data_IF_914385173558
#
_entry.id   IF_914385173558
#
_cell.length_a   1.000
_cell.length_b   1.000
_cell.length_c   1.000
_cell.angle_alpha   90.00
_cell.angle_beta   90.00
_cell.angle_gamma   90.00
#
_symmetry.space_group_name_H-M   'P 1'
#
loop_
_entity.id
_entity.type
_entity.pdbx_description
1 polymer ?
#
# COMPACT_ATOMS: atom_id res chain seq x y z
N UNK A 1 21.67 68.43 -47.31
CA UNK A 1 21.08 67.55 -47.55
C UNK A 1 20.79 66.07 -46.84
N UNK A 2 19.16 65.74 -45.96
CA UNK A 2 18.93 65.18 -45.02
C UNK A 2 18.81 64.10 -45.92
N UNK A 3 19.26 62.62 -45.76
CA UNK A 3 18.65 61.44 -46.68
C UNK A 3 18.17 60.62 -45.12
N UNK A 4 16.57 60.67 -45.20
CA UNK A 4 15.59 60.04 -44.12
C UNK A 4 15.98 58.68 -44.66
N UNK A 5 15.74 58.00 -43.49
CA UNK A 5 15.64 56.04 -43.40
C UNK A 5 14.75 55.62 -43.78
N UNK A 6 15.31 54.46 -44.74
CA UNK A 6 13.98 53.07 -44.21
C UNK A 6 15.04 51.66 -44.02
N UNK A 7 15.25 51.74 -42.94
CA UNK A 7 16.14 50.22 -42.11
C UNK A 7 14.31 49.61 -41.93
N UNK A 8 14.16 48.77 -42.77
CA UNK A 8 12.23 48.02 -42.41
C UNK A 8 12.99 46.96 -41.42
N UNK A 9 13.12 47.57 -40.12
CA UNK A 9 13.36 46.61 -38.96
C UNK A 9 12.09 45.74 -39.02
N UNK A 10 11.47 44.79 -39.58
CA UNK A 10 10.24 43.50 -39.56
C UNK A 10 10.28 43.01 -37.87
N UNK A 11 10.48 43.79 -36.85
CA UNK A 11 9.78 43.18 -35.44
C UNK A 11 8.72 42.23 -35.93
N UNK A 12 9.70 40.80 -36.52
CA UNK A 12 8.87 39.49 -35.93
C UNK A 12 8.10 39.36 -35.01
N UNK A 13 7.36 39.89 -34.10
CA UNK A 13 6.79 39.40 -32.80
C UNK A 13 6.84 38.13 -32.69
N UNK A 14 8.08 37.37 -32.40
CA UNK A 14 7.81 36.24 -32.17
C UNK A 14 6.92 35.92 -30.94
N UNK A 15 5.80 35.88 -30.80
CA UNK A 15 4.66 35.25 -29.70
C UNK A 15 5.35 34.32 -28.99
N UNK A 16 6.37 34.31 -28.34
CA UNK A 16 6.66 33.33 -27.78
C UNK A 16 5.52 32.64 -26.84
N UNK A 17 4.46 32.01 -27.16
CA UNK A 17 3.66 31.17 -25.89
C UNK A 17 4.46 30.14 -25.20
N UNK A 18 5.08 30.86 -24.47
CA UNK A 18 5.54 30.23 -23.47
C UNK A 18 4.21 30.10 -22.26
N UNK A 19 4.41 28.88 -21.75
CA UNK A 19 3.52 27.90 -20.90
C UNK A 19 1.81 27.34 -21.56
N UNK A 20 2.21 25.85 -21.47
CA UNK A 20 0.83 25.18 -21.90
C UNK A 20 0.17 26.06 -20.30
N UNK A 21 -0.46 26.39 -19.98
CA UNK A 21 -0.98 27.34 -18.88
C UNK A 21 -2.48 26.70 -18.82
N UNK A 22 -3.12 26.03 -17.73
CA UNK A 22 -4.09 26.12 -17.29
C UNK A 22 -5.17 27.03 -17.88
N UNK A 23 -6.39 26.59 -18.57
CA UNK A 23 -7.31 27.42 -18.78
C UNK A 23 -8.35 28.02 -17.00
N UNK A 24 -8.75 29.06 -17.32
CA UNK A 24 -9.54 29.44 -15.81
C UNK A 24 -10.53 28.21 -15.95
N UNK A 25 -10.99 27.95 -14.37
CA UNK A 25 -11.76 26.59 -14.35
C UNK A 25 -13.37 26.86 -14.80
N UNK A 26 -13.30 28.15 -14.73
CA UNK A 26 -15.14 28.54 -15.18
C UNK A 26 -15.30 28.46 -16.72
N UNK A 27 -14.02 27.95 -17.36
CA UNK A 27 -13.74 27.57 -19.17
C UNK A 27 -13.67 26.14 -19.07
N UNK A 28 -13.39 25.25 -18.05
CA UNK A 28 -13.33 23.91 -18.09
C UNK A 28 -14.90 23.05 -17.98
N UNK A 29 -15.11 22.47 -19.08
CA UNK A 29 -16.36 21.41 -18.66
C UNK A 29 -15.69 20.17 -17.81
N UNK A 30 -16.24 19.50 -17.07
CA UNK A 30 -15.21 18.83 -16.17
C UNK A 30 -16.38 16.85 -16.56
N UNK A 31 -15.33 16.23 -16.50
CA UNK A 31 -15.92 14.58 -16.87
C UNK A 31 -16.91 14.30 -15.86
N UNK A 32 -17.42 13.67 -16.45
CA UNK A 32 -18.36 12.38 -14.95
C UNK A 32 -17.56 11.64 -14.48
N UNK A 33 -17.64 11.80 -13.00
CA UNK A 33 -16.79 10.69 -12.32
C UNK A 33 -17.66 9.14 -12.21
N UNK A 34 -17.00 8.07 -12.00
CA UNK A 34 -17.51 6.93 -11.98
C UNK A 34 -18.07 7.18 -10.60
N UNK A 35 -18.70 5.93 -10.19
CA UNK A 35 -19.71 5.84 -8.59
C UNK A 35 -18.90 5.83 -7.48
N UNK A 36 -17.46 5.25 -7.45
CA UNK A 36 -16.59 4.97 -6.54
C UNK A 36 -15.40 5.51 -7.16
N UNK A 37 -15.00 6.32 -6.25
CA UNK A 37 -13.08 6.38 -6.12
C UNK A 37 -12.77 5.82 -4.76
N UNK A 38 -11.92 4.31 -4.72
CA UNK A 38 -11.24 4.13 -3.67
C UNK A 38 -10.36 5.13 -3.35
N UNK A 39 -9.41 5.48 -3.29
CA UNK A 39 -8.51 6.61 -2.46
C UNK A 39 -9.19 8.19 -2.42
N UNK A 40 -10.51 8.00 -3.23
CA UNK A 40 -11.70 9.41 -2.62
C UNK A 40 -11.31 10.09 -4.08
N UNK A 41 -11.70 11.30 -3.40
CA UNK A 41 -11.81 12.50 -4.97
C UNK A 41 -10.50 13.77 -4.50
N UNK A 42 -9.53 14.10 -5.50
CA UNK A 42 -8.55 14.85 -5.75
C UNK A 42 -9.11 15.59 -6.97
N UNK A 43 -8.24 16.77 -6.96
CA UNK A 43 -8.33 18.06 -8.52
C UNK A 43 -7.14 17.46 -9.83
N UNK A 44 -7.94 17.57 -10.62
CA UNK A 44 -7.02 17.38 -12.05
C UNK A 44 -5.43 18.43 -11.74
N UNK A 45 -4.66 18.11 -12.69
CA UNK A 45 -3.41 18.92 -13.24
C UNK A 45 -3.54 20.34 -12.54
N UNK A 46 -4.65 20.63 -12.91
CA UNK A 46 -4.96 22.19 -12.89
C UNK A 46 -5.40 22.60 -11.95
N UNK A 47 -5.93 21.94 -10.86
CA UNK A 47 -6.87 22.02 -9.49
C UNK A 47 -8.32 22.33 -9.98
N UNK A 48 -8.92 21.98 -11.12
CA UNK A 48 -10.61 22.76 -11.67
C UNK A 48 -11.18 21.30 -11.29
N UNK A 49 -11.04 19.89 -12.10
CA UNK A 49 -12.31 19.14 -11.83
C UNK A 49 -11.58 18.09 -10.85
N UNK A 50 -12.63 17.55 -9.97
CA UNK A 50 -12.48 16.53 -9.41
C UNK A 50 -12.51 15.29 -10.39
N UNK A 51 -11.28 14.35 -10.00
CA UNK A 51 -10.64 13.12 -10.55
C UNK A 51 -10.74 11.93 -9.34
N UNK A 52 -10.72 10.79 -9.34
CA UNK A 52 -10.21 9.76 -8.41
C UNK A 52 -9.04 10.35 -8.17
N UNK A 53 -8.86 10.23 -7.11
CA UNK A 53 -7.22 9.84 -6.56
C UNK A 53 -6.79 8.78 -7.12
N UNK A 54 -4.90 8.36 -6.56
CA UNK A 54 -4.47 7.61 -7.69
C UNK A 54 -4.22 6.81 -5.57
N UNK A 55 -4.82 5.10 -5.89
CA UNK A 55 -4.09 4.26 -5.12
C UNK A 55 -2.98 4.40 -4.62
N UNK A 56 -2.59 4.13 -3.20
CA UNK A 56 -1.75 3.19 -2.64
C UNK A 56 -0.80 2.49 -3.10
N UNK A 57 0.54 3.14 -3.43
CA UNK A 57 1.40 2.29 -4.43
C UNK A 57 0.98 2.63 -5.91
N UNK A 58 0.20 3.33 -6.61
CA UNK A 58 0.13 3.75 -7.87
C UNK A 58 1.09 4.80 -7.84
N UNK A 59 2.07 5.18 -9.08
CA UNK A 59 2.45 5.87 -9.72
C UNK A 59 1.50 7.13 -9.28
N UNK A 60 2.52 8.43 -8.91
CA UNK A 60 1.40 9.55 -8.93
C UNK A 60 2.70 10.60 -9.01
N UNK A 61 2.32 11.72 -9.56
CA UNK A 61 3.32 13.03 -10.22
C UNK A 61 4.13 13.75 -8.79
N UNK A 62 5.23 13.89 -9.12
CA UNK A 62 6.44 14.32 -8.35
C UNK A 62 7.03 15.28 -8.70
N UNK A 63 6.91 16.61 -8.68
CA UNK A 63 7.92 17.89 -9.83
C UNK A 63 9.55 17.49 -9.72
N UNK A 64 10.40 16.76 -9.17
CA UNK A 64 11.26 15.77 -8.64
C UNK A 64 11.76 14.96 -9.93
N UNK A 65 10.80 14.13 -10.58
CA UNK A 65 10.46 13.13 -11.27
C UNK A 65 10.17 13.40 -11.97
N UNK A 66 9.03 13.68 -12.26
CA UNK A 66 8.08 14.12 -13.57
C UNK A 66 8.87 15.35 -14.09
N UNK A 67 9.17 15.39 -15.69
CA UNK A 67 9.48 16.28 -16.26
C UNK A 67 8.37 17.02 -17.01
N UNK A 68 8.25 18.19 -17.60
CA UNK A 68 7.06 18.78 -18.07
C UNK A 68 6.39 18.47 -19.11
N UNK A 69 7.40 17.21 -20.10
CA UNK A 69 6.70 16.60 -21.34
C UNK A 69 6.50 15.22 -21.06
N UNK A 70 6.40 15.37 -19.05
CA UNK A 70 5.68 13.77 -19.04
C UNK A 70 4.35 13.38 -18.90
N UNK A 71 3.76 12.09 -18.98
CA UNK A 71 2.58 12.10 -18.87
C UNK A 71 2.35 12.58 -18.02
N UNK A 72 1.16 12.82 -17.42
CA UNK A 72 0.34 13.43 -16.29
C UNK A 72 0.45 12.41 -15.29
N UNK A 73 0.89 11.46 -13.97
CA UNK A 73 0.64 10.45 -13.43
C UNK A 73 -0.59 10.38 -12.61
N UNK A 74 -1.05 11.76 -12.45
CA UNK A 74 -2.09 12.03 -10.83
C UNK A 74 -1.95 12.47 -9.78
N UNK A 75 -3.07 12.86 -8.97
CA UNK A 75 -2.49 12.84 -7.55
C UNK A 75 -3.10 12.49 -6.91
N UNK A 76 -2.14 11.67 -5.59
CA UNK A 76 -2.65 10.73 -4.72
C UNK A 76 -3.76 10.70 -4.06
N UNK A 77 -4.83 10.20 -3.46
CA UNK A 77 -5.63 10.13 -2.89
C UNK A 77 -5.67 10.70 -1.58
N UNK A 78 -6.82 10.71 -0.46
CA UNK A 78 -6.91 11.04 0.32
C UNK A 78 -6.01 10.15 1.80
N UNK A 79 -5.50 11.19 2.75
CA UNK A 79 -4.73 10.48 3.12
C UNK A 79 -3.49 9.90 2.95
N UNK A 80 -3.30 10.22 1.59
CA UNK A 80 -1.94 9.56 0.65
C UNK A 80 -0.64 10.80 0.02
N UNK A 81 0.22 10.44 0.03
CA UNK A 81 1.40 11.66 0.11
C UNK A 81 2.30 11.06 -1.39
N UNK A 82 2.59 11.39 -2.65
CA UNK A 82 3.59 11.26 -3.04
C UNK A 82 4.88 11.51 -3.06
N UNK A 83 5.90 9.83 -2.73
CA UNK A 83 6.98 9.83 -2.31
C UNK A 83 8.16 9.29 -3.62
N UNK A 84 9.15 9.53 -3.53
CA UNK A 84 10.18 8.94 -4.54
C UNK A 84 10.51 7.62 -3.56
N UNK A 85 10.44 6.75 -4.68
CA UNK A 85 10.85 5.24 -3.86
C UNK A 85 12.79 5.88 -4.01
N UNK A 86 13.04 4.65 -3.04
CA UNK A 86 14.51 5.09 -2.49
C UNK A 86 15.05 3.35 -2.83
N UNK A 87 14.61 2.73 -3.03
CA UNK A 87 15.22 1.75 -3.42
C UNK A 87 15.19 0.62 -4.70
N UNK A 88 15.05 1.55 -5.59
CA UNK A 88 15.47 1.27 -6.69
C UNK A 88 17.03 1.72 -7.37
N UNK A 89 17.47 0.78 -7.80
CA UNK A 89 18.95 1.09 -8.29
C UNK A 89 19.12 2.52 -9.04
N UNK A 90 20.13 3.02 -9.45
CA UNK A 90 20.77 4.27 -9.83
C UNK A 90 21.10 3.88 -11.38
N UNK A 91 20.68 2.45 -12.02
CA UNK A 91 20.62 2.79 -13.33
C UNK A 91 19.31 3.10 -13.64
N UNK A 92 18.27 2.61 -12.78
CA UNK A 92 16.66 2.59 -12.87
C UNK A 92 16.14 3.80 -12.51
N UNK A 93 15.10 4.46 -13.59
CA UNK A 93 14.78 5.78 -13.88
C UNK A 93 13.97 6.13 -12.50
N UNK A 94 14.63 7.20 -11.19
CA UNK A 94 13.71 6.99 -10.23
C UNK A 94 12.15 6.81 -10.85
N UNK A 95 11.17 6.83 -9.69
CA UNK A 95 10.04 6.84 -9.29
C UNK A 95 9.06 6.90 -8.30
N UNK A 96 8.05 8.10 -8.74
CA UNK A 96 7.12 8.19 -7.18
C UNK A 96 6.12 7.40 -7.22
N UNK A 97 5.53 7.45 -6.19
CA UNK A 97 4.44 6.41 -5.79
C UNK A 97 3.65 7.02 -4.52
N UNK A 98 2.42 7.03 -4.61
CA UNK A 98 1.55 7.14 -3.30
C UNK A 98 1.46 6.45 -2.07
N UNK A 99 2.43 6.87 -1.28
CA UNK A 99 2.38 6.08 0.36
C UNK A 99 1.20 6.50 1.19
N UNK A 100 1.01 5.67 2.43
CA UNK A 100 -0.10 6.06 3.34
C UNK A 100 0.83 7.14 4.05
N UNK A 101 -0.21 8.12 4.64
CA UNK A 101 0.51 8.91 5.89
C UNK A 101 0.71 8.20 7.43
N UNK A 102 -0.05 7.61 7.45
CA UNK A 102 -0.35 6.23 8.56
C UNK A 102 0.30 4.54 7.84
N UNK A 103 1.47 4.38 8.02
CA UNK A 103 1.77 2.98 7.56
C UNK A 103 2.13 1.90 9.05
N UNK A 104 0.90 2.16 9.50
CA UNK A 104 0.85 1.33 10.53
C UNK A 104 -0.54 -0.22 11.02
N UNK A 105 -0.10 -1.09 11.47
CA UNK A 105 -0.97 -2.46 11.37
C UNK A 105 -2.19 -2.08 11.99
N UNK A 106 -3.60 -2.57 11.29
CA UNK A 106 -4.86 -2.58 12.17
C UNK A 106 -5.53 -3.48 11.70
N UNK A 107 -6.10 -3.84 12.67
CA UNK A 107 -6.98 -5.03 13.13
C UNK A 107 -8.49 -4.37 12.48
N UNK A 108 -9.13 -4.80 11.29
CA UNK A 108 -10.54 -4.05 11.12
C UNK A 108 -11.34 -5.17 11.85
N UNK A 109 -12.72 -4.60 11.95
CA UNK A 109 -13.77 -5.05 12.79
C UNK A 109 -14.68 -6.47 11.58
N UNK A 110 -13.97 -6.96 10.75
CA UNK A 110 -14.19 -7.58 9.42
C UNK A 110 -13.20 -8.74 9.92
N UNK A 111 -12.13 -8.90 10.61
CA UNK A 111 -10.97 -9.73 11.37
C UNK A 111 -10.36 -9.88 10.44
N UNK A 112 -9.97 -8.80 9.39
CA UNK A 112 -8.94 -8.65 8.41
C UNK A 112 -7.64 -8.03 8.83
N UNK A 113 -6.72 -8.08 8.78
CA UNK A 113 -5.23 -7.34 8.76
C UNK A 113 -4.78 -6.16 7.86
N UNK A 114 -4.71 -5.22 7.95
CA UNK A 114 -4.55 -4.24 7.15
C UNK A 114 -3.76 -3.84 7.89
N UNK A 115 -2.41 -3.34 6.36
CA UNK A 115 -0.75 -2.76 6.87
C UNK A 115 -1.01 -1.14 7.09
N UNK A 116 -1.98 -0.34 6.72
CA UNK A 116 -2.19 0.78 6.40
C UNK A 116 -3.70 1.52 7.00
N UNK A 117 -3.81 2.51 7.65
CA UNK A 117 -5.56 2.71 7.21
C UNK A 117 -5.93 3.30 6.12
N UNK A 118 -5.29 3.43 4.69
CA UNK A 118 -5.42 3.85 3.38
C UNK A 118 -5.85 2.18 3.02
N UNK A 119 -5.42 0.92 2.91
CA UNK A 119 -5.89 -0.27 2.30
C UNK A 119 -7.18 -0.18 2.91
N UNK A 120 -7.08 -0.24 4.85
CA UNK A 120 -8.05 -0.37 4.97
C UNK A 120 -9.42 0.30 4.36
N UNK A 121 -9.37 1.66 4.55
CA UNK A 121 -10.29 2.39 3.86
C UNK A 121 -10.53 1.72 2.40
N UNK A 122 -9.45 1.64 1.53
CA UNK A 122 -10.01 1.37 0.60
C UNK A 122 -10.50 -0.17 0.32
N UNK A 123 -10.32 -1.09 0.77
CA UNK A 123 -11.16 -2.92 1.17
C UNK A 123 -12.72 -2.16 1.28
N UNK A 124 -13.17 -0.87 2.39
CA UNK A 124 -14.42 -0.65 2.90
C UNK A 124 -15.29 0.42 1.44
N UNK A 125 -14.47 0.86 0.81
CA UNK A 125 -15.06 1.76 0.15
C UNK A 125 -15.39 0.64 -1.23
N UNK A 126 -14.65 -0.40 -1.44
CA UNK A 126 -14.66 -1.55 -2.73
C UNK A 126 -15.96 -2.43 -2.37
N UNK A 127 -16.14 -2.88 -1.26
CA UNK A 127 -16.66 -3.77 -0.49
C UNK A 127 -18.51 -2.62 -0.21
N UNK A 128 -18.28 -1.56 -0.08
CA UNK A 128 -19.47 -0.85 -0.04
C UNK A 128 -19.57 -0.33 1.08
N UNK A 129 -18.31 -0.96 2.59
CA UNK A 129 -19.04 -1.12 3.90
C UNK A 129 -18.24 -0.44 4.65
N UNK A 130 -18.46 -0.01 5.55
CA UNK A 130 -17.93 0.99 6.65
C UNK A 130 -16.98 -0.06 7.64
N UNK A 131 -16.06 -0.49 7.77
CA UNK A 131 -14.76 -1.26 8.19
C UNK A 131 -14.09 -0.01 9.18
N UNK A 132 -14.32 -0.18 10.19
CA UNK A 132 -13.73 0.09 11.63
C UNK A 132 -12.36 -0.32 11.80
N UNK A 133 -11.75 -0.36 12.84
CA UNK A 133 -10.80 0.19 13.35
C UNK A 133 -11.50 -1.36 14.87
N UNK A 134 -10.34 -2.77 15.00
CA UNK A 134 -11.31 -2.96 15.95
C UNK A 134 -10.44 -2.93 17.21
N UNK A 135 -8.93 -3.23 16.62
CA UNK A 135 -7.68 -2.69 17.63
C UNK A 135 -6.35 -2.34 15.93
N UNK A 136 -5.34 -1.49 16.87
CA UNK A 136 -4.55 -1.24 16.48
C UNK A 136 -3.75 -2.55 16.84
N UNK A 137 -2.53 -2.61 15.18
CA UNK A 137 -1.64 -4.07 15.32
C UNK A 137 -2.50 -5.18 14.26
N UNK A 138 -1.80 -6.22 13.45
CA UNK A 138 -2.71 -6.98 13.17
C UNK A 138 -3.95 -7.87 13.65
N UNK A 139 -5.07 -8.10 13.24
CA UNK A 139 -5.78 -9.46 14.25
C UNK A 139 -5.06 -10.20 14.09
N UNK A 140 -5.50 -11.01 15.18
CA UNK A 140 -4.84 -12.26 16.04
C UNK A 140 -5.08 -13.71 14.70
N UNK A 141 -4.07 -13.45 14.46
CA UNK A 141 -3.17 -14.81 13.66
C UNK A 141 -3.32 -16.03 14.21
N UNK A 142 -4.30 -17.17 14.12
CA UNK A 142 -2.96 -18.74 14.78
C UNK A 142 -2.51 -18.64 14.39
N UNK A 143 -1.52 -17.96 13.33
CA UNK A 143 -0.07 -18.43 12.82
C UNK A 143 0.48 -17.43 13.84
N UNK A 144 1.25 -17.91 14.94
CA UNK A 144 2.59 -17.41 15.92
C UNK A 144 3.59 -16.96 15.27
N UNK A 145 3.95 -15.98 15.23
CA UNK A 145 5.61 -16.46 14.15
C UNK A 145 6.60 -16.57 15.50
N UNK A 146 6.58 -16.55 16.64
CA UNK A 146 6.77 -16.82 17.68
C UNK A 146 7.18 -18.98 18.02
N UNK A 147 6.34 -19.04 17.36
CA UNK A 147 6.07 -20.35 17.08
C UNK A 147 6.48 -20.95 16.19
N UNK A 148 7.09 -22.12 15.94
CA UNK A 148 7.80 -23.04 14.85
C UNK A 148 7.55 -24.69 14.98
N UNK A 149 6.81 -25.20 14.16
CA UNK A 149 6.52 -27.05 14.17
C UNK A 149 7.64 -27.91 13.50
N UNK A 150 8.34 -28.78 14.15
CA UNK A 150 9.12 -29.18 13.18
C UNK A 150 9.18 -30.61 13.35
N UNK A 151 9.68 -31.56 12.23
CA UNK A 151 9.45 -32.93 12.48
C UNK A 151 10.74 -33.54 11.74
N UNK A 152 10.71 -34.75 12.48
CA UNK A 152 12.11 -35.77 12.02
C UNK A 152 12.19 -36.82 11.90
N UNK A 153 12.68 -37.44 11.51
CA UNK A 153 13.04 -39.12 12.02
C UNK A 153 13.27 -39.08 13.78
N UNK A 154 12.33 -40.11 13.83
CA UNK A 154 12.74 -40.52 15.59
C UNK A 154 14.44 -41.52 15.52
N UNK A 155 14.28 -41.67 16.64
CA UNK A 155 15.59 -42.73 16.90
C UNK A 155 15.23 -44.10 16.93
N UNK A 156 13.64 -44.64 17.04
CA UNK A 156 13.47 -45.82 16.24
C UNK A 156 13.38 -45.65 14.66
N UNK A 157 12.99 -47.32 13.90
CA UNK A 157 13.00 -47.54 12.82
C UNK A 157 11.04 -47.19 12.71
N UNK A 158 10.66 -46.50 11.36
CA UNK A 158 9.80 -45.88 10.90
C UNK A 158 8.95 -44.77 12.61
N UNK A 159 9.74 -44.04 13.00
CA UNK A 159 9.47 -43.51 14.13
C UNK A 159 9.75 -41.84 13.72
N UNK A 160 8.89 -40.83 14.16
CA UNK A 160 8.91 -39.46 13.43
C UNK A 160 8.44 -39.31 14.65
N UNK A 161 9.23 -38.29 15.27
CA UNK A 161 9.65 -37.35 15.76
C UNK A 161 9.04 -36.05 15.61
N UNK A 162 8.30 -35.30 16.61
CA UNK A 162 7.97 -33.51 16.12
C UNK A 162 7.89 -32.69 17.63
N UNK A 163 8.63 -31.37 17.18
CA UNK A 163 8.85 -30.59 18.26
C UNK A 163 8.11 -29.45 17.90
N UNK A 164 7.41 -28.26 19.07
CA UNK A 164 7.21 -26.86 19.03
C UNK A 164 8.25 -26.54 19.66
N UNK A 165 8.88 -25.24 19.08
CA UNK A 165 9.81 -24.26 19.61
C UNK A 165 8.83 -22.87 19.30
N UNK A 166 8.85 -22.47 20.98
CA UNK A 166 8.04 -20.88 21.26
C UNK A 166 9.64 -20.12 21.16
N UNK A 167 9.24 -18.80 20.60
CA UNK A 167 10.44 -17.98 20.69
C UNK A 167 9.55 -16.57 21.50
N UNK A 168 10.56 -16.77 23.00
CA UNK A 168 10.02 -15.92 23.80
C UNK A 168 8.50 -16.47 24.36
N UNK A 169 8.38 -16.96 25.48
CA UNK A 169 6.97 -17.80 26.41
C UNK A 169 6.06 -16.42 26.71
N UNK A 170 5.01 -16.23 26.60
CA UNK A 170 4.14 -15.70 26.79
C UNK A 170 2.70 -16.64 27.03
N UNK A 171 1.46 -15.46 28.18
CA UNK A 171 0.85 -16.08 28.77
C UNK A 171 -0.15 -16.68 27.80
N UNK A 172 0.04 -16.21 26.27
CA UNK A 172 -1.14 -16.76 25.67
C UNK A 172 -0.73 -18.44 24.82
N UNK A 173 0.59 -18.37 25.29
CA UNK A 173 1.03 -19.90 25.09
C UNK A 173 0.78 -20.82 25.88
N UNK A 174 0.28 -20.45 26.83
CA UNK A 174 -0.54 -21.53 27.82
C UNK A 174 -1.35 -22.69 27.06
N UNK A 175 -1.33 -24.04 27.47
CA UNK A 175 -2.14 -25.05 26.52
C UNK A 175 -1.68 -26.61 26.45
N UNK A 176 -2.64 -27.01 25.72
CA UNK A 176 -2.60 -28.30 25.14
C UNK A 176 -2.16 -28.62 24.00
N UNK A 177 -0.73 -29.16 23.39
CA UNK A 177 0.02 -29.41 22.69
C UNK A 177 -0.22 -30.70 22.18
N UNK A 178 -0.78 -30.92 20.85
CA UNK A 178 -1.39 -32.41 20.53
C UNK A 178 -0.09 -32.78 19.38
N UNK A 179 0.18 -33.70 19.18
CA UNK A 179 0.80 -33.93 17.91
C UNK A 179 -0.12 -35.28 17.36
N UNK A 180 -0.57 -34.94 16.28
CA UNK A 180 -1.13 -36.19 15.55
C UNK A 180 -0.65 -37.00 14.41
N UNK A 181 -0.46 -38.21 14.22
CA UNK A 181 0.15 -38.93 13.25
C UNK A 181 -0.74 -39.95 13.21
N UNK A 182 -0.83 -39.69 11.14
CA UNK A 182 -1.92 -40.78 10.64
C UNK A 182 -0.90 -41.51 9.81
N UNK A 183 -0.92 -42.69 9.69
CA UNK A 183 -1.11 -43.52 8.42
C UNK A 183 -1.48 -43.93 7.50
N UNK A 184 -1.43 -44.14 6.21
CA UNK A 184 -2.04 -44.42 4.70
C UNK A 184 -3.19 -45.45 5.11
N UNK A 185 -3.53 -46.45 6.38
CA UNK A 185 -4.22 -47.22 7.19
C UNK A 185 -5.36 -46.50 8.10
N UNK A 186 -5.35 -44.83 7.84
CA UNK A 186 -6.09 -44.48 8.70
C UNK A 186 -5.77 -44.47 10.12
N UNK A 187 -4.96 -45.61 10.74
CA UNK A 187 -4.19 -45.42 12.17
C UNK A 187 -3.96 -44.20 12.64
N UNK A 188 -4.45 -43.42 13.77
CA UNK A 188 -4.09 -42.52 14.20
C UNK A 188 -3.31 -42.82 15.36
N UNK A 189 -2.24 -41.67 15.68
CA UNK A 189 -1.81 -42.04 17.39
C UNK A 189 -1.53 -40.37 18.07
N UNK A 190 -1.55 -40.06 18.87
CA UNK A 190 -1.38 -38.78 19.35
C UNK A 190 -0.34 -38.77 20.93
N UNK A 191 0.32 -37.93 20.67
CA UNK A 191 1.19 -37.24 21.57
C UNK A 191 1.07 -35.75 22.52
N UNK A 192 0.26 -35.72 23.51
CA UNK A 192 -0.04 -34.34 24.28
C UNK A 192 1.33 -34.05 25.63
N UNK A 193 1.14 -32.72 25.48
CA UNK A 193 2.17 -31.75 26.44
C UNK A 193 0.99 -30.96 27.09
N UNK A 194 1.05 -30.88 28.16
CA UNK A 194 0.68 -29.17 28.67
C UNK A 194 1.66 -28.38 29.00
N UNK A 195 1.55 -26.89 28.46
CA UNK A 195 2.66 -25.68 28.64
C UNK A 195 2.02 -24.96 29.77
N UNK A 196 2.39 -24.36 30.86
CA UNK A 196 1.60 -23.87 32.00
C UNK A 196 2.83 -22.91 31.81
N UNK A 197 2.37 -21.73 31.83
CA UNK A 197 3.12 -20.44 32.02
C UNK A 197 3.44 -19.75 33.29
N UNK A 198 4.22 -20.09 33.99
CA UNK A 198 4.47 -19.04 35.16
C UNK A 198 4.74 -17.48 34.87
N UNK A 199 4.07 -16.72 35.26
CA UNK A 199 4.60 -15.13 35.29
C UNK A 199 5.42 -14.93 36.65
N UNK A 200 6.30 -14.16 36.59
CA UNK A 200 6.96 -13.77 37.55
C UNK A 200 7.11 -12.48 37.84
#
# INVERSE_FOLDING_TARGET
MTFKLVFLLLLFKFAFSERTSCRPCSEVECQKLPRTCLAGLVKDKCGCCDVCGQLEFEPCYHPEVDKEHDIWKGRCGKGLTCRIRKDLPEEDPSIAVCRCDMEEDYCGDDGISYTSICSLLEKGKRTNKTITIARTGPCDSDDDPKLSVNTRGGPEKWQKTGWVQIQRIEEKHEGDYICIAINNKGKMTKAEARLNVAIN
#
